data_IF_568167791762
#
_entry.id   IF_568167791762
#
_cell.length_a   1.000
_cell.length_b   1.000
_cell.length_c   1.000
_cell.angle_alpha   90.00
_cell.angle_beta   90.00
_cell.angle_gamma   90.00
#
_symmetry.space_group_name_H-M   'P 1'
#
loop_
_entity.id
_entity.type
_entity.pdbx_description
1 polymer ?
#
# COMPACT_ATOMS: atom_id res chain seq x y z
N UNK A 1 22.53 -10.44 -0.56
CA UNK A 1 21.69 -10.20 -0.48
C UNK A 1 21.12 -9.63 -1.47
N UNK A 2 19.74 -9.47 -1.76
CA UNK A 2 18.97 -8.46 -3.07
C UNK A 2 19.02 -7.52 -2.85
N UNK A 3 18.55 -6.61 -3.83
CA UNK A 3 18.19 -4.67 -3.25
C UNK A 3 17.44 -4.76 -4.87
N UNK A 4 16.50 -3.86 -4.24
CA UNK A 4 15.63 -3.46 -5.28
C UNK A 4 15.95 -1.63 -5.48
N UNK A 5 15.99 -1.44 -6.50
CA UNK A 5 16.53 0.01 -7.22
C UNK A 5 15.22 0.49 -7.73
N UNK A 6 14.74 1.72 -7.25
CA UNK A 6 13.44 2.11 -8.42
C UNK A 6 14.25 2.99 -9.34
N UNK A 7 13.61 3.10 -10.39
CA UNK A 7 13.95 3.78 -11.47
C UNK A 7 12.63 5.08 -11.87
N UNK A 8 13.25 6.27 -11.60
CA UNK A 8 12.56 7.29 -11.81
C UNK A 8 11.62 7.81 -12.85
N UNK A 9 12.74 7.38 -14.12
CA UNK A 9 12.44 7.72 -15.47
C UNK A 9 11.17 6.87 -16.36
N UNK A 10 10.41 5.72 -15.78
CA UNK A 10 9.65 4.81 -16.11
C UNK A 10 9.26 4.42 -15.20
N UNK A 11 9.37 4.92 -13.72
CA UNK A 11 8.31 4.00 -12.61
C UNK A 11 8.54 2.53 -12.72
N UNK A 12 9.93 1.82 -12.55
CA UNK A 12 10.20 0.67 -12.62
C UNK A 12 10.71 0.17 -12.06
N UNK A 13 11.01 -1.01 -11.14
CA UNK A 13 11.59 -1.62 -10.22
C UNK A 13 12.99 -2.29 -10.98
N UNK A 14 13.94 -2.47 -10.64
CA UNK A 14 15.56 -2.75 -11.02
C UNK A 14 15.91 -4.16 -9.31
N UNK A 15 15.90 -4.81 -10.18
CA UNK A 15 16.18 -6.24 -8.91
C UNK A 15 17.79 -6.45 -9.14
N UNK A 16 18.09 -6.01 -8.09
CA UNK A 16 19.91 -6.22 -8.05
C UNK A 16 20.05 -7.72 -7.22
N UNK A 17 20.49 -8.89 -8.24
CA UNK A 17 20.73 -10.08 -7.27
C UNK A 17 21.91 -9.87 -6.48
N UNK A 18 22.21 -11.03 -5.81
CA UNK A 18 23.29 -11.02 -4.73
C UNK A 18 24.51 -11.41 -5.40
N UNK A 19 24.69 -11.55 -6.49
CA UNK A 19 25.40 -11.31 -7.83
C UNK A 19 26.43 -10.32 -8.43
N UNK A 20 24.99 -9.45 -8.15
CA UNK A 20 25.18 -8.06 -8.97
C UNK A 20 24.38 -8.56 -10.22
N UNK A 21 23.89 -8.94 -11.05
CA UNK A 21 22.86 -9.26 -12.31
C UNK A 21 22.17 -8.13 -11.91
N UNK A 22 21.89 -7.23 -13.01
CA UNK A 22 20.54 -6.66 -12.90
C UNK A 22 19.18 -6.82 -14.16
N UNK A 23 17.66 -7.04 -13.53
CA UNK A 23 16.96 -7.35 -14.39
C UNK A 23 15.58 -6.24 -13.91
N UNK A 24 14.89 -6.51 -14.50
CA UNK A 24 13.44 -5.60 -14.13
C UNK A 24 12.95 -6.73 -12.96
N UNK A 25 12.19 -6.00 -11.86
CA UNK A 25 11.57 -7.52 -11.20
C UNK A 25 10.53 -7.58 -11.64
N UNK A 26 9.58 -6.67 -12.17
CA UNK A 26 8.40 -6.95 -13.37
C UNK A 26 8.51 -5.98 -14.41
N UNK A 27 7.36 -6.26 -15.31
CA UNK A 27 7.41 -5.07 -17.08
C UNK A 27 6.43 -3.98 -16.40
N UNK A 28 5.60 -3.89 -15.39
CA UNK A 28 4.82 -3.09 -15.45
C UNK A 28 5.45 -1.78 -14.48
N UNK A 29 4.40 -0.84 -14.31
CA UNK A 29 4.87 0.65 -14.05
C UNK A 29 4.48 -0.05 -11.99
N UNK A 30 5.43 0.10 -11.27
CA UNK A 30 5.01 0.43 -10.03
C UNK A 30 5.32 1.37 -8.85
N UNK A 31 4.76 1.25 -7.91
CA UNK A 31 5.12 2.36 -6.71
C UNK A 31 6.73 2.32 -6.42
N UNK A 32 7.00 3.39 -5.86
CA UNK A 32 8.61 2.84 -5.00
C UNK A 32 8.19 1.99 -3.85
N UNK A 33 9.56 1.52 -3.88
CA UNK A 33 9.45 -0.13 -2.79
C UNK A 33 9.71 0.81 -1.41
N UNK A 34 8.95 0.44 -0.64
CA UNK A 34 9.23 0.81 0.59
C UNK A 34 10.05 -0.43 1.77
N UNK A 35 10.99 0.02 2.56
CA UNK A 35 11.97 -1.20 3.01
C UNK A 35 10.97 -1.08 4.68
N UNK A 36 10.75 -2.42 5.18
CA UNK A 36 10.47 -2.65 6.48
C UNK A 36 11.27 -2.17 7.92
N UNK A 37 11.33 -1.69 8.56
CA UNK A 37 11.97 -1.24 9.98
C UNK A 37 13.16 -1.95 9.84
N UNK A 38 13.10 -3.03 9.80
CA UNK A 38 14.03 -4.44 9.97
C UNK A 38 14.87 -4.38 9.08
N UNK A 39 15.02 -3.90 7.81
CA UNK A 39 16.15 -3.90 6.23
C UNK A 39 15.75 -5.33 5.52
N UNK A 40 14.74 -6.28 6.09
CA UNK A 40 14.79 -7.16 5.35
C UNK A 40 13.49 -7.70 4.19
N UNK A 41 12.88 -6.96 4.34
CA UNK A 41 11.41 -6.86 3.69
C UNK A 41 11.06 -5.67 2.66
N UNK A 42 11.01 -5.67 1.40
CA UNK A 42 10.35 -4.56 1.28
C UNK A 42 8.83 -4.99 0.42
N UNK A 43 7.73 -3.40 0.36
CA UNK A 43 6.64 -3.42 -0.07
C UNK A 43 6.35 -2.52 -1.42
N UNK A 44 5.57 -2.79 -1.87
CA UNK A 44 5.11 -2.22 -3.30
C UNK A 44 4.00 -2.31 -3.81
N UNK A 45 3.30 -1.25 -4.74
CA UNK A 45 2.32 -1.82 -5.46
C UNK A 45 2.52 -1.83 -7.16
N UNK A 46 1.81 -2.48 -7.62
CA UNK A 46 2.38 -2.96 -9.00
C UNK A 46 0.84 -3.44 -9.71
N UNK A 47 0.25 -3.68 -10.89
CA UNK A 47 0.60 -2.66 -11.71
C UNK A 47 0.42 -1.34 -11.48
N UNK A 48 0.73 -0.13 -11.77
CA UNK A 48 0.04 1.54 -11.62
C UNK A 48 -0.25 2.26 -12.78
N UNK A 49 -0.80 0.92 -13.53
CA UNK A 49 -0.92 1.73 -14.85
C UNK A 49 -2.05 2.10 -14.98
N UNK A 50 -2.85 3.46 -15.54
CA UNK A 50 -3.63 3.45 -15.87
C UNK A 50 -5.09 2.33 -16.07
N UNK A 51 -6.64 2.82 -15.15
CA UNK A 51 -6.88 1.93 -15.13
C UNK A 51 -7.06 -0.02 -14.98
N UNK A 52 -5.67 -0.11 -14.24
CA UNK A 52 -4.95 -1.62 -13.55
C UNK A 52 -5.54 -1.62 -12.79
N UNK A 53 -5.65 -3.16 -12.28
CA UNK A 53 -5.77 -3.60 -11.22
C UNK A 53 -4.90 -3.59 -9.83
N UNK A 54 -4.74 -2.84 -9.09
CA UNK A 54 -2.86 -2.43 -8.56
C UNK A 54 -3.92 -3.74 -7.34
N UNK A 55 -2.29 -4.39 -7.16
CA UNK A 55 -1.86 -5.66 -6.44
C UNK A 55 -0.69 -5.17 -5.20
N UNK A 56 -0.51 -5.28 -4.06
CA UNK A 56 0.41 -5.58 -2.75
C UNK A 56 0.86 -6.53 -3.14
N UNK A 57 2.76 -6.23 -3.48
CA UNK A 57 3.85 -7.14 -3.23
C UNK A 57 4.23 -6.73 -1.73
N UNK A 58 4.74 -8.21 -1.44
CA UNK A 58 6.05 -8.44 -0.82
C UNK A 58 7.03 -8.82 -1.11
N UNK A 59 8.40 -8.21 -1.28
CA UNK A 59 9.70 -8.97 -1.44
C UNK A 59 10.60 -8.87 -0.18
N UNK A 60 11.04 -10.73 -0.22
CA UNK A 60 12.29 -10.66 0.67
C UNK A 60 13.65 -10.54 0.37
N UNK A 61 14.50 -9.88 0.98
CA UNK A 61 15.31 -9.17 0.52
C UNK A 61 16.79 -10.18 0.65
N UNK A 62 16.43 -11.04 1.74
CA UNK A 62 17.28 -12.22 1.75
C UNK A 62 17.25 -13.39 1.44
N UNK A 63 16.24 -13.88 0.83
CA UNK A 63 15.80 -15.06 -0.37
C UNK A 63 15.71 -14.89 -1.91
N UNK A 64 15.18 -13.52 -2.04
CA UNK A 64 14.39 -12.91 -3.62
C UNK A 64 12.69 -13.34 -3.65
N UNK A 65 11.96 -13.89 -2.56
CA UNK A 65 10.80 -13.98 -3.14
C UNK A 65 10.06 -13.04 -2.83
N UNK A 66 9.26 -13.19 -4.04
CA UNK A 66 8.09 -12.11 -4.43
C UNK A 66 6.80 -12.87 -4.44
N UNK A 67 6.14 -12.22 -3.26
CA UNK A 67 4.71 -13.07 -2.60
C UNK A 67 3.60 -11.33 -3.33
N UNK A 68 2.26 -11.76 -3.47
CA UNK A 68 1.11 -11.44 -3.42
C UNK A 68 0.68 -11.02 -1.99
N UNK A 69 0.48 -10.20 -1.65
CA UNK A 69 -0.16 -9.75 -0.19
C UNK A 69 -1.81 -9.49 -0.59
N UNK A 70 -1.97 -8.34 -1.74
CA UNK A 70 -3.39 -8.23 -1.61
C UNK A 70 -3.53 -8.16 -3.14
N UNK A 71 -4.39 -8.24 -3.54
CA UNK A 71 -5.17 -8.36 -4.80
C UNK A 71 -6.25 -7.80 -4.85
N UNK A 72 -7.51 -7.96 -5.98
CA UNK A 72 -8.76 -7.71 -5.93
C UNK A 72 -9.30 -8.15 -5.14
N UNK A 73 -10.01 -7.08 -4.31
CA UNK A 73 -11.16 -8.01 -3.19
C UNK A 73 -12.27 -7.81 -3.45
N UNK A 74 -13.59 -8.47 -3.73
CA UNK A 74 -14.68 -8.57 -4.28
C UNK A 74 -14.76 -7.86 -5.47
N UNK A 75 -13.74 -8.51 -6.61
CA UNK A 75 -13.93 -7.94 -8.12
C UNK A 75 -13.70 -5.99 -8.38
N UNK A 76 -13.64 -5.74 -7.28
CA UNK A 76 -14.06 -3.66 -7.39
C UNK A 76 -12.87 -3.36 -6.19
N UNK A 77 -12.59 -3.63 -5.23
CA UNK A 77 -11.62 -2.94 -3.86
C UNK A 77 -9.80 -3.58 -4.35
N UNK A 78 -9.67 -3.00 -4.51
CA UNK A 78 -7.81 -3.16 -4.77
C UNK A 78 -6.88 -2.06 -3.49
N UNK A 79 -5.54 -2.05 -3.24
CA UNK A 79 -4.64 -1.31 -2.59
C UNK A 79 -4.87 -0.45 -3.29
N UNK A 80 -4.68 1.03 -2.65
CA UNK A 80 -4.20 2.05 -3.29
C UNK A 80 -2.74 2.60 -2.47
N UNK A 81 -3.00 2.38 -1.09
CA UNK A 81 -1.57 2.49 -0.43
C UNK A 81 -1.01 1.59 0.60
N UNK A 82 0.25 1.83 0.92
CA UNK A 82 0.74 0.66 2.01
C UNK A 82 1.90 1.34 2.80
N UNK A 83 2.00 1.60 3.94
CA UNK A 83 3.03 1.53 4.78
C UNK A 83 3.60 0.83 5.76
N UNK A 84 4.62 0.82 6.31
CA UNK A 84 4.74 0.11 7.61
C UNK A 84 4.46 0.49 8.46
N UNK A 85 3.71 -0.54 9.93
CA UNK A 85 3.95 0.13 11.09
C UNK A 85 5.34 -0.71 11.58
N UNK A 86 5.11 -1.95 11.64
CA UNK A 86 6.78 -2.38 11.85
C UNK A 86 7.12 -3.57 11.13
N UNK A 87 7.80 -5.01 11.30
CA UNK A 87 8.12 -6.09 10.66
C UNK A 87 6.79 -7.10 11.00
N UNK A 88 5.93 -6.83 11.02
CA UNK A 88 4.78 -7.64 11.26
C UNK A 88 3.63 -6.70 10.60
N UNK A 89 3.26 -5.75 10.75
CA UNK A 89 1.96 -5.34 10.51
C UNK A 89 2.55 -3.99 9.37
N UNK A 90 1.20 -3.95 9.14
CA UNK A 90 1.13 -2.97 7.49
C UNK A 90 0.21 -2.40 7.84
N UNK A 91 0.02 -1.03 7.35
CA UNK A 91 -1.11 0.09 7.26
C UNK A 91 -1.50 -0.25 5.95
N UNK A 92 -2.61 -0.11 5.22
CA UNK A 92 -3.36 0.13 3.69
C UNK A 92 -4.36 0.95 3.94
N UNK A 93 -3.99 1.29 2.33
CA UNK A 93 -6.03 2.30 1.59
C UNK A 93 -5.98 1.25 1.03
N UNK A 94 -7.67 0.85 1.47
CA UNK A 94 -8.44 0.06 0.03
C UNK A 94 -9.28 0.78 0.18
N UNK A 95 -9.95 0.58 -1.49
CA UNK A 95 -10.55 1.60 -2.44
C UNK A 95 -11.21 0.78 -3.53
N UNK A 96 -12.34 1.86 -3.73
CA UNK A 96 -13.39 0.92 -4.73
C UNK A 96 -12.73 1.37 -6.57
N UNK A 97 -12.49 0.68 -7.37
CA UNK A 97 -12.27 0.93 -8.39
C UNK A 97 -10.92 1.39 -8.81
N UNK A 98 -11.00 1.83 -10.39
CA UNK A 98 -10.08 2.50 -10.60
C UNK A 98 -9.91 4.33 -10.73
N UNK A 99 -10.86 4.89 -10.57
CA UNK A 99 -11.01 5.85 -10.75
C UNK A 99 -10.71 6.57 -9.05
N UNK A 100 -10.88 5.96 -7.95
CA UNK A 100 -10.71 6.43 -6.50
C UNK A 100 -9.20 6.36 -5.82
N UNK A 101 -8.41 7.68 -5.86
CA UNK A 101 -6.88 7.57 -5.75
C UNK A 101 -7.25 7.28 -3.93
N UNK A 102 -8.10 7.46 -3.58
CA UNK A 102 -8.59 6.64 -1.83
C UNK A 102 -9.29 5.34 -1.54
N UNK A 103 -9.67 5.57 0.12
CA UNK A 103 -10.23 4.52 0.08
C UNK A 103 -10.18 4.48 2.08
N UNK A 104 -11.32 3.23 2.76
CA UNK A 104 -10.86 3.07 3.70
C UNK A 104 -9.49 2.39 4.34
N UNK A 105 -8.72 2.80 5.83
CA UNK A 105 -7.71 2.08 6.37
C UNK A 105 -8.27 0.81 6.94
N UNK A 106 -7.25 -0.14 6.51
CA UNK A 106 -6.65 -1.57 6.77
C UNK A 106 -5.90 -1.74 7.68
N UNK A 107 -5.68 -2.85 8.75
CA UNK A 107 -4.54 -3.21 8.64
C UNK A 107 -3.87 -4.63 8.68
N UNK A 108 -2.92 -4.90 7.75
CA UNK A 108 -2.90 -6.21 7.69
C UNK A 108 -1.47 -7.23 8.60
N UNK A 109 -2.03 -7.91 9.05
CA UNK A 109 -1.13 -8.94 9.69
C UNK A 109 -0.10 -9.55 8.66
N UNK A 110 1.07 -9.79 8.71
CA UNK A 110 2.01 -10.63 7.76
C UNK A 110 2.18 -11.69 8.31
N UNK A 111 2.21 -12.01 9.52
CA UNK A 111 2.41 -13.41 10.10
C UNK A 111 1.23 -14.55 10.17
N UNK A 112 -0.44 -13.83 9.80
CA UNK A 112 -1.16 -14.80 10.05
C UNK A 112 -2.39 -14.36 8.98
N UNK A 113 -1.79 -13.20 8.05
CA UNK A 113 -2.33 -12.79 6.91
C UNK A 113 -3.62 -12.48 7.06
N UNK A 114 -3.90 -11.88 8.25
CA UNK A 114 -5.14 -11.39 8.66
C UNK A 114 -5.20 -9.92 8.30
N UNK A 115 -6.31 -9.91 7.26
CA UNK A 115 -7.19 -7.95 6.90
C UNK A 115 -7.95 -7.52 8.44
N UNK A 116 -7.53 -6.28 8.82
CA UNK A 116 -8.60 -5.61 9.68
C UNK A 116 -9.02 -4.50 9.53
N UNK A 117 -10.39 -4.75 8.97
CA UNK A 117 -10.94 -2.33 8.83
C UNK A 117 -10.71 -2.19 9.66
N UNK A 118 -10.22 -0.94 9.61
CA UNK A 118 -10.57 -0.14 10.80
C UNK A 118 -11.65 1.19 10.70
N UNK A 119 -10.96 1.74 9.41
CA UNK A 119 -12.45 2.76 8.73
C UNK A 119 -13.47 1.95 8.06
N UNK A 120 -14.60 2.71 8.43
CA UNK A 120 -15.90 2.05 7.47
C UNK A 120 -17.04 3.33 7.19
N UNK A 121 -15.99 4.16 5.72
CA UNK A 121 -17.08 5.03 5.71
C UNK A 121 -17.22 4.31 4.49
N UNK A 122 -18.06 5.53 3.84
CA UNK A 122 -18.80 5.51 2.47
C UNK A 122 -17.69 6.13 1.19
N UNK A 123 -18.02 5.67 0.19
CA UNK A 123 -17.06 6.46 -0.49
C UNK A 123 -16.97 7.63 -1.17
N UNK A 124 -17.81 8.40 -0.20
CA UNK A 124 -17.21 9.74 -0.46
C UNK A 124 -16.16 10.44 0.24
N UNK A 125 -16.06 9.71 1.66
CA UNK A 125 -14.81 9.66 2.28
C UNK A 125 -13.72 9.16 1.96
N UNK A 126 -12.64 9.51 1.78
CA UNK A 126 -11.39 8.54 1.21
C UNK A 126 -9.92 9.16 1.63
N UNK A 127 -9.48 8.29 2.42
CA UNK A 127 -8.24 8.79 2.97
C UNK A 127 -7.07 8.34 1.65
N UNK A 128 -5.97 9.45 1.22
CA UNK A 128 -5.42 9.15 0.09
C UNK A 128 -3.81 9.29 0.87
N UNK A 129 -3.34 9.73 1.99
CA UNK A 129 -2.22 9.40 2.73
C UNK A 129 -2.48 8.77 3.89
N UNK A 130 -1.50 8.17 4.33
CA UNK A 130 -1.08 7.29 5.57
C UNK A 130 0.53 7.89 5.90
N UNK A 131 0.68 8.46 7.42
CA UNK A 131 1.96 8.54 8.10
C UNK A 131 1.58 7.68 9.43
N UNK A 132 2.22 6.78 9.78
CA UNK A 132 2.73 6.26 11.10
C UNK A 132 3.53 6.87 12.36
N UNK A 133 2.78 7.20 13.20
CA UNK A 133 3.78 7.42 14.86
C UNK A 133 3.30 6.97 15.80
N UNK A 134 4.12 5.96 16.59
CA UNK A 134 4.09 5.50 17.94
C UNK A 134 2.89 4.93 18.43
N UNK A 135 1.71 4.37 17.54
CA UNK A 135 0.74 3.70 17.36
C UNK A 135 -0.51 4.54 16.97
N UNK A 136 -0.69 5.82 16.36
CA UNK A 136 -1.11 5.98 15.44
C UNK A 136 -1.12 6.60 14.49
N UNK A 137 -2.20 5.97 13.54
CA UNK A 137 -2.10 6.62 12.07
C UNK A 137 -2.70 8.11 11.89
N UNK A 138 -1.79 8.91 10.83
CA UNK A 138 -2.07 9.94 10.74
C UNK A 138 -3.20 9.90 9.15
N UNK A 139 -4.15 10.45 9.01
CA UNK A 139 -5.06 10.39 7.88
C UNK A 139 -5.05 11.18 7.40
N UNK A 140 -4.68 11.74 5.74
CA UNK A 140 -4.83 12.77 4.92
C UNK A 140 -6.17 12.31 4.07
N UNK A 141 -6.74 13.32 3.47
CA UNK A 141 -8.26 12.45 2.92
C UNK A 141 -8.68 13.64 2.18
N UNK A 142 -10.01 13.17 1.30
CA UNK A 142 -10.91 14.22 0.83
C UNK A 142 -12.08 13.22 1.30
N UNK A 143 -13.33 14.63 1.19
CA UNK A 143 -14.27 14.02 1.74
C UNK A 143 -15.51 14.98 0.71
N UNK A 144 -16.14 14.31 -0.47
CA UNK A 144 -17.08 14.61 -1.36
C UNK A 144 -18.59 14.73 -0.52
N UNK A 145 -18.55 16.59 -1.18
CA UNK A 145 -19.99 16.90 -0.31
C UNK A 145 -21.22 16.34 -0.53
N UNK A 146 -21.09 15.54 -1.70
CA UNK A 146 -22.17 15.24 -2.70
C UNK A 146 -21.93 13.58 -3.35
N UNK A 147 -23.07 12.83 -3.79
CA UNK A 147 -22.73 11.57 -4.68
C UNK A 147 -22.36 11.45 -5.99
N UNK A 148 -22.35 13.24 -6.15
CA UNK A 148 -21.80 13.23 -7.70
C UNK A 148 -20.61 13.47 -8.06
N UNK A 149 -19.90 13.49 -6.79
CA UNK A 149 -18.11 13.34 -6.63
C UNK A 149 -17.02 14.69 -6.98
N UNK A 150 -17.99 15.84 -7.58
CA UNK A 150 -17.41 16.87 -8.10
C UNK A 150 -16.68 17.78 -7.27
N UNK A 151 -17.29 18.59 -5.93
CA UNK A 151 -16.67 19.07 -5.11
C UNK A 151 -16.35 18.50 -3.58
N UNK A 152 -14.99 18.70 -3.21
CA UNK A 152 -14.55 18.10 -1.91
C UNK A 152 -14.37 19.35 -0.79
N UNK A 153 -14.21 18.48 -0.03
CA UNK A 153 -13.42 19.32 1.76
C UNK A 153 -11.77 18.20 1.75
N UNK A 154 -10.70 18.77 2.02
CA UNK A 154 -9.60 18.12 2.45
C UNK A 154 -9.90 17.56 4.44
N UNK A 155 -9.63 16.60 4.44
CA UNK A 155 -9.84 15.86 6.02
C UNK A 155 -8.62 15.64 6.75
N UNK A 156 -8.27 15.84 7.92
CA UNK A 156 -7.20 14.58 8.32
C UNK A 156 -7.90 14.67 10.11
N UNK A 157 -7.03 13.27 10.00
CA UNK A 157 -8.11 12.54 11.17
C UNK A 157 -6.68 11.59 11.99
N UNK A 158 -7.09 11.35 13.09
CA UNK A 158 -5.85 10.62 14.31
C UNK A 158 -6.46 8.86 14.51
N UNK A 159 -6.38 7.54 14.43
CA UNK A 159 -6.58 6.68 14.28
C UNK A 159 -5.47 6.30 15.15
N UNK A 160 -6.17 5.79 16.85
CA UNK A 160 -5.21 5.03 17.47
C UNK A 160 -5.49 3.53 16.83
N UNK A 161 -3.97 3.02 16.94
CA UNK A 161 -4.43 1.90 16.27
C UNK A 161 -3.52 0.54 17.34
N UNK A 162 -3.33 1.31 18.52
CA UNK A 162 -2.63 0.11 19.33
C UNK A 162 -3.14 -1.15 19.47
N UNK A 163 -4.31 -0.83 20.19
CA UNK A 163 -5.26 -2.43 20.12
C UNK A 163 -5.18 -3.54 19.16
N UNK A 164 -4.66 -2.82 18.28
CA UNK A 164 -4.58 -4.05 17.15
C UNK A 164 -3.37 -4.34 16.15
N UNK A 165 -2.27 -3.86 17.26
CA UNK A 165 -0.81 -4.40 16.95
C UNK A 165 -0.04 -4.55 18.47
N UNK A 166 -1.12 -5.27 19.14
CA UNK A 166 -0.35 -6.10 20.37
C UNK A 166 -0.09 -7.45 20.13
#
# INVERSE_FOLDING_TARGET
MYQLKYRRSDNRIELITEYGEKKLLNDSISSKPTISPGGLKAIYLSPCEWESITKLYLFDLGNGDNIQLIGDIDGAYMPKGAIWIDNSYLALIIGFGTFSDGGNVYLYNLMDSQLIKITDWDQRKQVVKLEYNSGFLKCKGIEYLSDMMEEYIEFKEILDIKLYTL
#
